data_IF_861300678285
#
_entry.id   IF_861300678285
#
_cell.length_a   1.000
_cell.length_b   1.000
_cell.length_c   1.000
_cell.angle_alpha   90.00
_cell.angle_beta   90.00
_cell.angle_gamma   90.00
#
_symmetry.space_group_name_H-M   'P 1'
#
loop_
_entity.id
_entity.type
_entity.pdbx_description
1 polymer ?
#
# COMPACT_ATOMS: atom_id res chain seq x y z
N UNK A 1 -5.02 46.31 17.22
CA UNK A 1 -4.52 45.17 18.18
C UNK A 1 -3.16 45.11 18.24
N UNK A 2 -2.40 45.73 19.27
CA UNK A 2 -0.93 45.33 19.44
C UNK A 2 0.07 43.88 19.80
N UNK A 3 1.01 43.52 18.71
CA UNK A 3 2.09 42.75 19.19
C UNK A 3 3.17 42.98 18.88
N UNK A 4 3.83 43.16 19.70
CA UNK A 4 5.32 43.35 19.82
C UNK A 4 5.81 42.26 20.06
N UNK A 5 6.71 41.83 18.82
CA UNK A 5 8.02 40.77 19.65
C UNK A 5 9.34 41.47 18.70
N UNK A 6 10.22 41.91 19.28
CA UNK A 6 11.58 42.48 18.68
C UNK A 6 12.37 41.33 19.67
N UNK A 7 13.56 40.43 18.80
CA UNK A 7 14.89 40.57 19.83
C UNK A 7 15.79 39.56 18.80
N UNK A 8 16.28 40.47 17.79
CA UNK A 8 17.72 39.86 17.54
C UNK A 8 18.69 40.05 18.57
N UNK A 9 19.39 38.52 18.57
CA UNK A 9 20.42 38.35 19.00
C UNK A 9 21.21 38.11 18.05
N UNK A 10 22.65 38.55 18.29
CA UNK A 10 23.87 38.62 16.88
C UNK A 10 24.87 37.99 17.69
N UNK A 11 25.50 36.94 16.82
CA UNK A 11 27.00 35.93 16.89
C UNK A 11 27.96 36.93 17.41
N UNK A 12 28.80 36.65 18.08
CA UNK A 12 30.89 36.12 18.12
C UNK A 12 30.61 35.67 19.48
N UNK A 13 32.28 34.94 19.82
CA UNK A 13 33.01 33.76 18.94
C UNK A 13 33.36 32.71 19.76
N UNK A 14 34.31 31.80 19.22
CA UNK A 14 35.41 32.10 19.31
C UNK A 14 36.02 31.04 18.38
N UNK A 15 36.76 31.43 17.57
CA UNK A 15 37.71 30.70 16.92
C UNK A 15 39.04 30.28 17.73
N UNK A 16 39.34 29.75 18.34
CA UNK A 16 40.63 28.41 18.98
C UNK A 16 41.47 28.09 17.94
N UNK A 17 42.25 28.37 17.07
CA UNK A 17 43.57 27.91 16.18
C UNK A 17 44.72 27.17 17.16
N UNK A 18 45.28 26.29 16.26
CA UNK A 18 46.16 25.51 16.91
C UNK A 18 46.08 24.45 17.80
N UNK A 19 46.57 23.26 17.63
CA UNK A 19 47.91 22.63 17.56
C UNK A 19 48.03 21.17 16.25
N UNK A 20 48.58 21.12 15.47
CA UNK A 20 49.12 20.20 14.48
C UNK A 20 49.47 18.68 15.78
N UNK A 21 48.60 17.71 15.52
CA UNK A 21 49.37 16.22 16.12
C UNK A 21 48.90 15.53 14.52
N UNK A 22 50.12 15.11 14.10
CA UNK A 22 49.92 14.12 12.77
C UNK A 22 49.59 12.50 13.34
N UNK A 23 48.45 11.87 13.73
CA UNK A 23 48.26 10.74 13.68
C UNK A 23 47.49 10.46 12.31
N UNK A 24 48.47 9.12 12.04
CA UNK A 24 48.20 8.37 10.78
C UNK A 24 47.03 7.66 11.53
N UNK A 25 45.62 8.53 10.79
CA UNK A 25 44.38 7.19 10.95
C UNK A 25 44.49 6.34 10.35
N UNK A 26 44.87 4.91 9.88
CA UNK A 26 44.55 4.22 8.73
C UNK A 26 43.18 4.02 8.82
N UNK A 27 42.94 3.37 7.40
CA UNK A 27 41.63 3.71 6.64
C UNK A 27 40.44 3.46 7.19
N UNK A 28 39.44 4.52 7.74
CA UNK A 28 38.52 4.49 8.49
C UNK A 28 37.61 3.56 7.60
N UNK A 29 37.17 2.38 8.43
CA UNK A 29 36.00 1.70 7.83
C UNK A 29 35.07 2.65 7.51
N UNK A 30 34.77 2.88 6.55
CA UNK A 30 33.39 3.07 6.05
C UNK A 30 32.19 2.58 6.54
N UNK A 31 31.05 3.38 7.02
CA UNK A 31 30.07 2.66 7.99
C UNK A 31 29.56 2.00 7.56
N UNK A 32 29.31 0.67 7.94
CA UNK A 32 28.69 -0.29 7.02
C UNK A 32 27.54 -0.02 6.36
N UNK A 33 27.49 -0.56 5.62
CA UNK A 33 25.62 -0.56 4.49
C UNK A 33 24.90 -0.54 5.67
N UNK A 34 23.80 0.57 5.96
CA UNK A 34 22.62 0.35 5.97
C UNK A 34 21.68 -0.35 5.70
N UNK A 35 21.29 -1.70 6.19
CA UNK A 35 20.56 -2.84 5.95
C UNK A 35 19.24 -2.19 5.53
N UNK A 36 18.76 -2.38 4.03
CA UNK A 36 17.27 -2.46 3.27
C UNK A 36 16.54 -2.24 4.29
N UNK A 37 15.54 -1.47 4.25
CA UNK A 37 14.41 -1.72 5.63
C UNK A 37 13.87 -3.00 5.58
N UNK A 38 13.49 -3.68 6.33
CA UNK A 38 12.82 -5.31 6.61
C UNK A 38 11.26 -4.79 6.57
N UNK A 39 10.34 -4.80 5.93
CA UNK A 39 9.09 -4.65 5.79
C UNK A 39 8.67 -6.17 6.05
N UNK A 40 7.55 -5.75 6.93
CA UNK A 40 6.13 -6.49 7.15
C UNK A 40 4.68 -5.81 6.39
N UNK A 41 4.05 -7.38 6.79
CA UNK A 41 2.70 -7.33 6.47
C UNK A 41 1.79 -5.96 6.78
N UNK A 42 2.38 -5.52 8.03
CA UNK A 42 1.30 -4.27 8.94
C UNK A 42 2.24 -3.55 8.21
N UNK A 43 3.39 -2.69 7.94
CA UNK A 43 3.77 -1.70 7.16
C UNK A 43 3.41 -1.72 5.82
N UNK A 44 2.76 -2.63 5.04
CA UNK A 44 1.40 -2.54 4.20
C UNK A 44 0.44 -2.13 4.49
N UNK A 45 -0.51 -2.70 5.53
CA UNK A 45 -1.63 -2.61 5.79
C UNK A 45 -1.29 -0.87 6.23
N UNK A 46 -0.57 -0.63 7.46
CA UNK A 46 -0.02 0.82 7.89
C UNK A 46 -0.29 2.26 6.46
N UNK A 47 0.39 1.54 5.37
CA UNK A 47 0.59 2.30 3.85
C UNK A 47 -0.62 2.56 3.34
N UNK A 48 -1.68 1.47 3.18
CA UNK A 48 -2.90 1.23 2.76
C UNK A 48 -3.85 2.18 3.57
N UNK A 49 -4.07 1.72 4.60
CA UNK A 49 -4.94 2.70 5.62
C UNK A 49 -4.60 4.34 5.12
N UNK A 50 -3.54 4.80 5.51
CA UNK A 50 -3.15 6.51 4.91
C UNK A 50 -3.34 6.55 3.68
N UNK A 51 -3.98 6.18 2.90
CA UNK A 51 -3.92 6.32 1.49
C UNK A 51 -5.19 6.11 1.17
N UNK A 52 -6.53 5.21 1.94
CA UNK A 52 -7.49 5.48 2.10
C UNK A 52 -8.51 6.44 2.52
N UNK A 53 -7.84 6.42 3.97
CA UNK A 53 -8.09 8.25 4.66
C UNK A 53 -7.64 9.32 4.18
N UNK A 54 -6.78 9.19 2.81
CA UNK A 54 -6.21 10.15 1.98
C UNK A 54 -7.46 10.56 0.72
N UNK A 55 -8.36 9.67 0.21
CA UNK A 55 -9.92 9.66 -0.27
C UNK A 55 -8.97 9.82 -1.64
N UNK A 56 -7.78 9.05 -2.13
CA UNK A 56 -7.55 8.42 -3.21
C UNK A 56 -6.77 6.81 -3.27
N UNK A 57 -7.69 6.08 -2.84
CA UNK A 57 -7.54 4.73 -3.22
C UNK A 57 -6.69 4.20 -4.12
N UNK A 58 -5.78 3.41 -4.32
CA UNK A 58 -4.69 2.92 -5.98
C UNK A 58 -4.17 1.98 -5.56
N UNK A 59 -3.99 1.46 -6.06
CA UNK A 59 -2.77 0.01 -6.30
C UNK A 59 -1.61 0.57 -5.71
N UNK A 60 -0.99 0.06 -4.49
CA UNK A 60 0.15 -0.28 -3.85
C UNK A 60 0.78 -1.52 -3.63
N UNK A 61 0.45 -2.63 -4.82
CA UNK A 61 0.88 -4.03 -4.61
C UNK A 61 2.29 -3.83 -4.76
N UNK A 62 2.82 -3.12 -5.53
CA UNK A 62 4.35 -3.24 -5.97
C UNK A 62 5.67 -2.11 -5.09
N UNK A 63 4.74 -1.78 -4.21
CA UNK A 63 5.35 -0.72 -3.62
C UNK A 63 6.25 -1.52 -2.41
N UNK A 64 7.93 -1.20 -1.69
CA UNK A 64 8.40 -1.99 -1.43
C UNK A 64 7.55 -2.30 -0.04
N UNK A 65 6.56 -1.79 0.55
CA UNK A 65 6.03 -2.64 2.04
C UNK A 65 5.27 -3.78 1.36
N UNK A 66 4.33 -3.89 0.25
CA UNK A 66 3.34 -4.81 -0.10
C UNK A 66 4.05 -5.71 -1.33
N UNK A 67 4.86 -5.38 -1.84
CA UNK A 67 5.99 -6.26 -2.68
C UNK A 67 6.31 -7.66 -2.51
N UNK A 68 6.02 -7.89 -1.38
CA UNK A 68 6.46 -9.48 -0.84
C UNK A 68 5.02 -10.32 -0.53
N UNK A 69 3.98 -9.89 -0.83
CA UNK A 69 2.96 -9.99 -0.70
C UNK A 69 2.41 -10.66 -2.03
N UNK A 70 1.64 -12.48 -1.50
CA UNK A 70 0.87 -12.67 -2.94
C UNK A 70 -0.12 -11.81 -2.88
N UNK A 71 -0.87 -11.88 -4.31
CA UNK A 71 -2.33 -10.63 -5.19
C UNK A 71 -3.00 -10.94 -3.85
N UNK A 72 -3.18 -12.40 -3.14
CA UNK A 72 -4.58 -12.59 -1.44
C UNK A 72 -4.34 -12.17 -0.44
N UNK A 73 -2.77 -12.00 -0.30
CA UNK A 73 -2.13 -11.72 1.22
C UNK A 73 -2.21 -9.80 1.20
N UNK A 74 -2.14 -9.61 -0.11
CA UNK A 74 -2.89 -7.64 -0.45
C UNK A 74 -3.85 -7.62 -0.19
N UNK A 75 -4.74 -8.50 -1.34
CA UNK A 75 -6.22 -8.27 -1.10
C UNK A 75 -7.31 -8.37 0.47
N UNK A 76 -5.99 -9.43 1.27
CA UNK A 76 -6.79 -9.51 2.43
C UNK A 76 -6.38 -8.36 3.20
N UNK A 77 -5.04 -7.44 3.30
CA UNK A 77 -5.04 -6.11 3.77
C UNK A 77 -5.90 -5.02 3.98
N UNK A 78 -6.21 -5.52 1.98
CA UNK A 78 -7.19 -4.18 1.40
C UNK A 78 -8.40 -4.32 2.46
N UNK A 79 -8.93 -5.45 2.48
CA UNK A 79 -10.02 -5.61 3.00
C UNK A 79 -10.23 -5.03 4.55
N UNK A 80 -9.12 -5.37 5.25
CA UNK A 80 -8.70 -5.66 6.52
C UNK A 80 -9.26 -3.69 6.56
N UNK A 81 -8.45 -2.78 6.35
CA UNK A 81 -8.52 -1.86 5.90
C UNK A 81 -10.26 -0.97 5.72
N UNK A 82 -11.08 -1.79 4.74
CA UNK A 82 -12.56 -1.34 4.53
C UNK A 82 -12.51 -1.68 5.84
N UNK A 83 -12.67 -2.92 7.17
CA UNK A 83 -13.17 -3.53 7.42
C UNK A 83 -13.05 -2.37 9.17
N UNK A 84 -11.87 -1.72 9.13
CA UNK A 84 -11.68 -1.27 10.39
C UNK A 84 -12.12 0.62 9.85
N UNK A 85 -12.17 0.85 8.84
CA UNK A 85 -12.96 2.15 8.64
C UNK A 85 -14.24 2.04 9.26
N UNK A 86 -14.94 0.76 8.95
CA UNK A 86 -16.69 0.22 8.82
C UNK A 86 -17.22 1.41 7.93
N UNK A 87 -16.44 1.02 6.28
CA UNK A 87 -16.86 1.44 5.10
C UNK A 87 -18.01 0.66 5.39
N UNK A 88 -19.26 0.76 4.52
CA UNK A 88 -20.06 0.50 4.33
C UNK A 88 -19.59 -0.34 2.66
N UNK A 89 -18.75 -0.06 2.22
CA UNK A 89 -18.11 -1.00 1.46
C UNK A 89 -17.86 -3.04 1.46
N UNK A 90 -17.43 -3.66 2.51
CA UNK A 90 -17.57 -4.60 2.99
C UNK A 90 -19.21 -5.08 2.88
N UNK A 91 -20.24 -4.21 3.58
CA UNK A 91 -21.53 -4.39 3.35
C UNK A 91 -21.83 -4.69 1.80
N UNK A 92 -21.51 -3.86 1.06
CA UNK A 92 -21.39 -3.47 -0.26
C UNK A 92 -20.77 -4.90 -1.50
N UNK A 93 -19.34 -5.39 -0.98
CA UNK A 93 -19.06 -6.45 -1.26
C UNK A 93 -19.77 -7.74 -1.20
N UNK A 94 -20.79 -7.48 -0.18
CA UNK A 94 -21.62 -8.39 0.03
C UNK A 94 -23.44 -8.67 -0.40
N UNK A 95 -23.63 -7.30 -0.35
CA UNK A 95 -25.39 -6.80 -0.53
C UNK A 95 -25.51 -7.08 -2.64
N UNK A 96 -25.67 -8.20 -2.27
CA UNK A 96 -26.80 -8.67 -3.05
C UNK A 96 -27.00 -8.85 -4.70
N UNK A 97 -26.74 -9.40 -5.20
CA UNK A 97 -27.32 -10.21 -6.63
C UNK A 97 -26.53 -9.78 -7.50
N UNK A 98 -26.15 -8.90 -7.66
CA UNK A 98 -25.37 -8.64 -9.17
C UNK A 98 -23.98 -9.38 -9.60
N UNK A 99 -23.09 -9.94 -8.43
CA UNK A 99 -21.47 -10.20 -8.83
C UNK A 99 -21.91 -11.69 -8.33
N UNK A 100 -22.99 -12.33 -7.78
CA UNK A 100 -22.61 -13.44 -7.90
C UNK A 100 -23.75 -14.25 -9.25
N UNK A 101 -24.68 -13.67 -9.41
CA UNK A 101 -25.51 -13.72 -11.21
C UNK A 101 -24.37 -13.58 -12.42
N UNK A 102 -23.37 -12.45 -12.20
CA UNK A 102 -22.56 -12.82 -12.99
C UNK A 102 -21.20 -13.61 -12.76
N UNK A 103 -20.63 -14.24 -11.96
CA UNK A 103 -19.84 -15.62 -11.52
C UNK A 103 -20.38 -16.57 -12.18
N UNK A 104 -22.09 -17.01 -11.56
CA UNK A 104 -22.82 -18.16 -12.10
C UNK A 104 -22.97 -18.03 -13.90
N UNK A 105 -23.29 -17.14 -14.23
CA UNK A 105 -23.58 -16.55 -15.69
C UNK A 105 -22.24 -16.56 -16.70
N UNK A 106 -20.80 -16.74 -16.10
CA UNK A 106 -19.67 -17.21 -16.68
C UNK A 106 -19.60 -18.79 -16.64
N UNK A 107 -18.87 -19.41 -17.61
CA UNK A 107 -18.51 -21.02 -17.80
C UNK A 107 -17.17 -21.29 -16.31
N UNK A 108 -17.52 -22.46 -16.18
CA UNK A 108 -16.54 -23.10 -15.42
C UNK A 108 -15.31 -23.08 -15.86
N UNK A 109 -14.68 -22.86 -16.71
CA UNK A 109 -13.27 -22.71 -17.30
C UNK A 109 -12.46 -21.16 -17.25
N UNK A 110 -13.48 -20.63 -17.62
CA UNK A 110 -13.68 -18.93 -17.45
C UNK A 110 -13.63 -18.45 -15.46
N UNK A 111 -14.35 -19.15 -15.11
CA UNK A 111 -14.21 -19.01 -13.94
C UNK A 111 -13.29 -19.76 -13.33
N UNK A 112 -12.10 -20.98 -13.76
CA UNK A 112 -10.80 -21.29 -13.50
C UNK A 112 -10.07 -20.36 -13.82
N UNK A 113 -10.22 -19.67 -15.01
CA UNK A 113 -8.84 -18.34 -15.33
C UNK A 113 -9.25 -17.29 -14.72
N UNK A 114 -10.11 -17.09 -14.43
CA UNK A 114 -10.43 -15.60 -13.48
C UNK A 114 -10.08 -15.69 -12.36
N UNK A 115 -9.92 -17.08 -11.73
CA UNK A 115 -9.20 -17.11 -10.49
C UNK A 115 -7.84 -17.20 -10.26
N UNK A 116 -7.55 -17.80 -11.80
CA UNK A 116 -5.82 -17.52 -11.50
C UNK A 116 -5.50 -16.71 -11.76
N UNK A 117 -6.27 -15.72 -12.91
CA UNK A 117 -5.59 -14.12 -12.96
C UNK A 117 -5.95 -13.11 -12.04
N UNK A 118 -6.73 -13.80 -10.76
CA UNK A 118 -6.58 -12.33 -9.48
C UNK A 118 -5.33 -13.21 -8.43
N UNK A 119 -5.18 -14.50 -8.89
CA UNK A 119 -4.10 -15.23 -7.94
C UNK A 119 -2.57 -14.30 -8.66
N UNK A 120 -2.64 -13.77 -9.77
CA UNK A 120 -1.06 -13.92 -10.22
C UNK A 120 -1.22 -12.17 -10.34
N UNK A 121 -1.83 -11.64 -11.54
CA UNK A 121 -2.45 -10.48 -11.68
C UNK A 121 -2.97 -9.35 -10.42
N UNK A 122 -3.85 -10.24 -9.97
CA UNK A 122 -4.29 -9.13 -8.21
C UNK A 122 -5.12 -8.51 -9.09
N UNK A 123 -6.46 -8.16 -7.94
CA UNK A 123 -7.66 -7.40 -8.15
C UNK A 123 -7.73 -6.40 -9.09
N UNK A 124 -6.77 -5.33 -8.84
CA UNK A 124 -7.13 -4.07 -9.51
C UNK A 124 -6.98 -4.08 -11.16
N UNK A 125 -5.67 -5.01 -11.40
CA UNK A 125 -5.36 -5.52 -12.96
C UNK A 125 -6.82 -6.37 -13.13
N UNK A 126 -7.17 -6.92 -12.61
CA UNK A 126 -8.19 -8.43 -13.49
C UNK A 126 -9.69 -6.77 -13.11
N UNK A 127 -9.95 -5.88 -12.37
CA UNK A 127 -10.62 -5.05 -11.98
C UNK A 127 -11.00 -4.43 -13.12
N UNK A 128 -9.94 -3.72 -13.70
CA UNK A 128 -9.82 -3.05 -15.08
C UNK A 128 -10.15 -4.07 -16.24
N UNK A 129 -10.03 -5.42 -16.56
CA UNK A 129 -10.05 -6.16 -17.33
C UNK A 129 -11.82 -6.66 -17.27
N UNK A 130 -12.13 -6.56 -16.01
CA UNK A 130 -13.71 -6.46 -15.92
C UNK A 130 -14.69 -5.33 -16.41
N UNK A 131 -14.19 -4.35 -15.92
CA UNK A 131 -14.51 -3.11 -16.15
C UNK A 131 -14.21 -2.71 -17.57
N UNK A 132 -13.64 -3.32 -18.98
CA UNK A 132 -13.38 -2.84 -20.26
C UNK A 132 -12.06 -2.00 -20.31
N UNK A 133 -11.48 -1.65 -19.55
CA UNK A 133 -10.42 -0.97 -19.33
C UNK A 133 -10.20 0.03 -18.95
N UNK A 134 -11.18 0.49 -17.96
CA UNK A 134 -11.41 1.69 -17.28
C UNK A 134 -12.36 1.73 -15.70
N UNK A 135 -11.60 0.69 -15.24
CA UNK A 135 -11.68 0.12 -13.90
C UNK A 135 -12.30 1.58 -13.09
N UNK A 136 -13.49 1.49 -12.94
CA UNK A 136 -14.23 2.02 -11.05
C UNK A 136 -13.89 1.66 -10.02
N UNK A 137 -14.74 2.09 -8.83
CA UNK A 137 -14.38 1.40 -7.82
C UNK A 137 -15.30 0.03 -7.73
N UNK A 138 -16.44 0.17 -8.32
CA UNK A 138 -17.20 -1.38 -8.29
C UNK A 138 -16.37 -2.38 -9.28
N UNK A 139 -15.90 -2.08 -10.30
CA UNK A 139 -15.03 -3.07 -10.98
C UNK A 139 -13.97 -3.75 -10.10
N UNK A 140 -13.15 -2.87 -8.78
CA UNK A 140 -12.46 -3.13 -8.30
C UNK A 140 -12.45 -3.93 -6.77
N UNK A 141 -13.87 -3.46 -6.67
CA UNK A 141 -14.77 -4.29 -5.13
C UNK A 141 -15.25 -5.79 -6.34
N UNK A 142 -15.89 -5.82 -7.36
CA UNK A 142 -15.83 -7.20 -7.93
C UNK A 142 -15.04 -8.15 -7.93
N UNK A 143 -14.01 -7.23 -8.56
CA UNK A 143 -12.58 -8.31 -8.60
C UNK A 143 -12.14 -8.97 -7.44
N UNK A 144 -12.23 -7.85 -6.20
CA UNK A 144 -11.96 -8.30 -5.18
C UNK A 144 -12.99 -9.48 -3.87
N UNK A 145 -13.90 -9.37 -4.30
CA UNK A 145 -15.55 -9.95 -4.45
C UNK A 145 -14.79 -11.80 -4.51
N UNK A 146 -14.77 -11.49 -6.28
CA UNK A 146 -14.57 -12.85 -6.82
C UNK A 146 -13.00 -13.62 -6.39
N UNK A 147 -11.96 -12.46 -5.56
CA UNK A 147 -10.76 -13.22 -4.81
C UNK A 147 -10.87 -14.22 -3.83
N UNK A 148 -11.83 -13.10 -2.74
CA UNK A 148 -11.70 -13.85 -1.55
C UNK A 148 -13.25 -14.66 -1.25
N UNK A 149 -14.14 -14.66 -2.02
CA UNK A 149 -15.42 -15.39 -2.00
C UNK A 149 -15.63 -16.31 -2.81
N UNK A 150 -14.86 -16.38 -4.08
CA UNK A 150 -14.99 -17.45 -5.30
C UNK A 150 -13.99 -18.14 -5.46
N UNK A 151 -13.05 -17.69 -5.14
CA UNK A 151 -11.34 -18.41 -5.60
C UNK A 151 -10.86 -18.78 -4.04
N UNK A 152 -10.80 -18.48 -3.13
CA UNK A 152 -10.42 -18.86 -2.15
C UNK A 152 -11.27 -19.58 -0.75
N UNK A 153 -12.16 -20.18 -1.42
CA UNK A 153 -13.04 -21.15 -0.97
C UNK A 153 -13.08 -22.56 -1.23
#
# INVERSE_FOLDING_TARGET
>A
MKRTLAALTVIAASLTACTTDAQEVGPEAAPASSAAPVYRPADCLARLDRIYVSGVPRDISDGAECARLSPAGYAGLVVQVLDNHQDESITKLSNTVPWDVAWDGIDVEMQGATCELLRTEGIYEVGDQLGGGRADEDDVEMALYFLTDRCEV
#
